data_IF_486453348661
#
_entry.id   IF_486453348661
#
_cell.length_a   1.000
_cell.length_b   1.000
_cell.length_c   1.000
_cell.angle_alpha   90.00
_cell.angle_beta   90.00
_cell.angle_gamma   90.00
#
_symmetry.space_group_name_H-M   'P 1'
#
loop_
_entity.id
_entity.type
_entity.pdbx_description
1 polymer ?
#
# COMPACT_ATOMS: atom_id res chain seq x y z
N UNK A 1 4.08 -7.58 12.94
CA UNK A 1 4.88 -6.54 12.79
C UNK A 1 4.10 -5.56 13.07
N UNK A 2 4.46 -4.21 13.98
CA UNK A 2 3.76 -3.07 14.09
C UNK A 2 4.38 -1.95 12.98
N UNK A 3 3.97 -1.72 11.59
CA UNK A 3 4.78 -0.81 11.01
C UNK A 3 3.82 0.37 11.68
N UNK A 4 4.87 1.88 10.93
CA UNK A 4 4.23 3.05 12.04
C UNK A 4 2.38 3.45 11.30
N UNK A 5 2.38 2.82 10.10
CA UNK A 5 1.06 2.99 10.27
C UNK A 5 0.57 1.88 9.46
N UNK A 6 -1.06 1.02 9.60
CA UNK A 6 -1.43 0.11 9.11
C UNK A 6 -2.19 0.21 8.14
N UNK A 7 -1.92 -0.43 6.71
CA UNK A 7 -2.88 -0.82 5.44
C UNK A 7 -3.79 -1.13 5.98
N UNK A 8 -4.98 -1.61 4.63
CA UNK A 8 -5.88 -2.73 4.97
C UNK A 8 -5.71 -3.88 4.86
N UNK A 9 -6.06 -4.85 5.71
CA UNK A 9 -5.83 -6.30 5.85
C UNK A 9 -7.03 -7.13 6.09
N UNK A 10 -7.21 -8.22 4.62
CA UNK A 10 -8.52 -9.36 5.08
C UNK A 10 -7.87 -10.14 5.68
N UNK A 11 -8.37 -10.94 6.76
CA UNK A 11 -8.20 -12.17 7.70
C UNK A 11 -9.34 -13.18 7.12
N UNK A 12 -8.97 -14.40 7.01
CA UNK A 12 -9.67 -15.87 6.42
C UNK A 12 -10.52 -15.35 7.96
N UNK A 13 -11.89 -15.79 7.90
CA UNK A 13 -12.68 -16.17 9.45
C UNK A 13 -14.23 -16.47 9.23
N UNK A 14 -14.54 -17.49 9.38
CA UNK A 14 -15.78 -18.64 9.02
C UNK A 14 -16.52 -17.68 9.72
N UNK A 15 -17.98 -17.70 8.91
CA UNK A 15 -18.84 -16.93 9.28
C UNK A 15 -19.49 -17.17 10.77
N UNK A 16 -19.06 -18.84 10.87
CA UNK A 16 -20.05 -19.35 12.07
C UNK A 16 -18.90 -19.04 13.91
N UNK A 17 -17.64 -18.19 13.36
CA UNK A 17 -16.55 -18.09 14.41
C UNK A 17 -17.42 -16.92 14.80
N UNK A 18 -18.02 -16.03 13.98
CA UNK A 18 -17.77 -14.37 14.43
C UNK A 18 -18.96 -14.25 15.62
N UNK A 19 -18.21 -13.46 16.15
CA UNK A 19 -18.98 -12.62 17.60
C UNK A 19 -20.52 -11.87 17.11
N UNK A 20 -20.95 -11.67 18.27
CA UNK A 20 -22.26 -10.90 18.21
C UNK A 20 -22.40 -9.79 17.24
N UNK A 21 -23.48 -9.32 17.24
CA UNK A 21 -24.07 -7.97 16.34
C UNK A 21 -23.39 -7.09 17.04
N UNK A 22 -23.60 -6.95 18.60
CA UNK A 22 -23.05 -6.10 18.88
C UNK A 22 -21.51 -5.62 19.24
N UNK A 23 -21.26 -6.77 19.48
CA UNK A 23 -19.57 -6.57 19.77
C UNK A 23 -18.66 -6.21 18.02
N UNK A 24 -19.60 -6.84 17.01
CA UNK A 24 -18.87 -6.25 15.38
C UNK A 24 -19.52 -4.96 15.55
N UNK A 25 -20.23 -4.15 15.50
CA UNK A 25 -20.77 -2.79 16.11
C UNK A 25 -19.71 -2.13 16.34
N UNK A 26 -18.73 -2.56 17.76
CA UNK A 26 -17.79 -2.01 18.55
C UNK A 26 -16.68 -2.38 18.23
N UNK A 27 -16.26 -3.57 17.09
CA UNK A 27 -15.02 -3.28 16.78
C UNK A 27 -15.00 -3.03 15.54
N UNK A 28 -15.74 -2.64 15.23
CA UNK A 28 -16.38 -1.84 13.76
C UNK A 28 -15.43 -0.05 13.98
N UNK A 29 -16.38 0.29 15.49
CA UNK A 29 -16.13 1.65 15.87
C UNK A 29 -14.14 1.72 16.10
N UNK A 30 -14.01 0.76 17.41
CA UNK A 30 -12.86 1.06 17.75
C UNK A 30 -11.71 -0.07 17.06
N UNK A 31 -11.59 -0.60 16.54
CA UNK A 31 -10.60 -1.26 15.54
C UNK A 31 -10.65 -1.31 13.95
N UNK A 32 -12.05 -0.58 13.49
CA UNK A 32 -11.83 -0.22 12.16
C UNK A 32 -11.74 -1.79 11.30
N UNK A 33 -12.58 -2.54 12.11
CA UNK A 33 -13.14 -4.17 11.90
C UNK A 33 -14.45 -4.31 11.17
N UNK A 34 -14.50 -5.04 10.17
CA UNK A 34 -15.63 -5.26 9.69
C UNK A 34 -15.82 -6.36 8.81
N UNK A 35 -17.19 -6.93 9.22
CA UNK A 35 -16.75 -8.76 9.09
C UNK A 35 -17.56 -9.00 7.71
N UNK A 36 -17.35 -10.00 6.92
CA UNK A 36 -17.60 -10.00 5.71
C UNK A 36 -17.88 -11.17 5.59
N UNK A 37 -19.20 -11.59 4.45
CA UNK A 37 -19.87 -12.90 3.73
C UNK A 37 -20.04 -12.31 2.69
N UNK A 38 -19.46 -12.04 1.47
CA UNK A 38 -20.52 -12.23 -0.40
C UNK A 38 -20.36 -13.11 -0.61
N UNK A 39 -21.54 -13.12 -1.04
CA UNK A 39 -22.12 -14.84 -1.84
C UNK A 39 -22.66 -14.34 -3.32
N UNK A 40 -22.53 -15.06 -4.28
CA UNK A 40 -23.08 -14.61 -5.61
C UNK A 40 -24.50 -14.76 -5.20
N UNK A 41 -25.37 -13.81 -5.62
CA UNK A 41 -26.88 -13.75 -5.11
C UNK A 41 -27.57 -14.52 -6.75
N UNK A 42 -26.65 -14.30 -7.63
CA UNK A 42 -27.39 -15.31 -9.09
C UNK A 42 -26.09 -15.42 -9.73
N UNK A 43 -26.20 -16.25 -11.04
CA UNK A 43 -25.24 -16.47 -12.30
C UNK A 43 -24.69 -15.47 -12.68
N UNK A 44 -23.54 -15.06 -12.84
CA UNK A 44 -22.76 -13.77 -13.81
C UNK A 44 -21.85 -14.55 -14.44
N UNK A 45 -21.41 -14.08 -15.61
CA UNK A 45 -20.63 -14.14 -16.69
C UNK A 45 -19.11 -13.01 -16.32
N UNK A 46 -18.02 -13.81 -15.60
CA UNK A 46 -16.92 -12.56 -15.41
C UNK A 46 -16.58 -11.71 -16.65
N UNK A 47 -16.01 -10.78 -16.51
CA UNK A 47 -15.36 -9.94 -17.77
C UNK A 47 -14.04 -10.41 -17.56
N UNK A 48 -13.31 -11.17 -18.26
CA UNK A 48 -11.97 -11.81 -18.40
C UNK A 48 -11.17 -10.96 -19.78
N UNK A 49 -9.87 -10.75 -18.63
CA UNK A 49 -8.88 -10.25 -19.65
C UNK A 49 -8.08 -10.74 -19.60
N UNK A 50 -7.18 -10.32 -20.40
CA UNK A 50 -5.80 -11.76 -20.74
C UNK A 50 -4.86 -9.97 -20.55
N UNK A 51 -3.64 -10.79 -19.35
CA UNK A 51 -2.53 -9.97 -19.13
C UNK A 51 -1.33 -9.94 -20.16
N UNK A 52 -0.49 -9.04 -19.77
CA UNK A 52 0.87 -9.25 -20.83
C UNK A 52 2.00 -10.84 -21.00
N UNK A 53 1.37 -11.41 -20.04
CA UNK A 53 1.43 -13.06 -19.90
C UNK A 53 0.67 -14.24 -20.47
N UNK A 54 -0.07 -13.55 -20.70
CA UNK A 54 -1.07 -14.42 -21.32
C UNK A 54 -2.17 -15.06 -20.26
N UNK A 55 -2.37 -14.58 -19.13
CA UNK A 55 -2.56 -15.47 -17.72
C UNK A 55 -4.26 -14.25 -18.35
N UNK A 56 -5.42 -15.36 -17.76
CA UNK A 56 -6.50 -14.64 -17.79
C UNK A 56 -6.92 -14.08 -16.40
N UNK A 57 -7.03 -12.69 -15.98
CA UNK A 57 -7.64 -11.75 -15.62
C UNK A 57 -8.67 -11.23 -15.40
N UNK A 58 -9.44 -11.32 -14.30
CA UNK A 58 -11.03 -10.89 -14.41
C UNK A 58 -10.83 -9.32 -14.12
N UNK A 59 -11.77 -8.38 -14.47
CA UNK A 59 -11.66 -7.10 -15.03
C UNK A 59 -12.33 -6.75 -13.48
N UNK A 60 -11.57 -6.48 -12.29
CA UNK A 60 -11.92 -5.98 -11.12
C UNK A 60 -10.99 -4.39 -10.49
N UNK A 61 -11.90 -3.50 -10.59
CA UNK A 61 -10.97 -2.30 -10.32
C UNK A 61 -11.95 -2.03 -8.87
N UNK A 62 -10.91 -1.00 -8.27
CA UNK A 62 -10.40 -0.33 -6.83
C UNK A 62 -11.07 0.90 -7.59
N UNK A 63 -11.99 1.61 -6.47
CA UNK A 63 -12.80 2.31 -6.18
C UNK A 63 -12.81 3.40 -4.89
N UNK A 64 -13.06 4.80 -4.69
CA UNK A 64 -12.97 5.14 -3.65
C UNK A 64 -14.73 5.50 -3.20
N UNK A 65 -15.10 4.84 -2.19
CA UNK A 65 -16.15 4.81 -1.60
C UNK A 65 -16.50 5.88 -0.50
N UNK A 66 -17.54 7.51 -0.81
CA UNK A 66 -17.40 8.70 0.19
C UNK A 66 -15.31 9.35 0.65
N UNK A 67 -14.69 9.15 -0.45
CA UNK A 67 -13.51 9.22 -0.19
C UNK A 67 -12.96 8.64 0.94
N UNK A 68 -13.15 7.80 2.01
CA UNK A 68 -12.70 7.43 3.28
C UNK A 68 -12.61 5.84 2.73
N UNK A 69 -13.26 5.19 2.41
CA UNK A 69 -13.31 3.73 2.26
C UNK A 69 -12.59 2.93 1.07
N UNK A 70 -11.68 2.95 0.59
CA UNK A 70 -11.30 1.86 -0.22
C UNK A 70 -12.06 0.30 -0.85
N UNK A 71 -12.87 0.45 -1.37
CA UNK A 71 -13.50 -0.90 -2.46
C UNK A 71 -13.30 -1.38 -3.39
N UNK A 72 -13.28 -2.14 -4.01
CA UNK A 72 -13.33 -3.07 -5.68
C UNK A 72 -14.81 -3.16 -5.82
N UNK A 73 -14.37 -3.01 -7.17
CA UNK A 73 -16.15 -3.46 -8.00
C UNK A 73 -15.69 -4.67 -9.41
N UNK A 74 -16.01 -5.71 -9.20
CA UNK A 74 -16.09 -7.02 -9.94
C UNK A 74 -17.10 -6.51 -10.88
N UNK A 75 -16.46 -6.76 -12.15
CA UNK A 75 -17.35 -6.17 -13.82
C UNK A 75 -17.85 -7.65 -14.27
N UNK A 76 -18.89 -7.61 -14.94
CA UNK A 76 -19.62 -8.97 -15.61
C UNK A 76 -20.16 -8.58 -16.77
N UNK A 77 -19.85 -9.45 -17.51
CA UNK A 77 -20.73 -8.83 -18.93
C UNK A 77 -22.44 -8.83 -19.31
N UNK A 78 -23.35 -9.71 -18.71
CA UNK A 78 -24.55 -10.08 -18.29
C UNK A 78 -25.38 -9.54 -17.16
N UNK A 79 -24.34 -8.52 -15.94
CA UNK A 79 -25.20 -8.11 -15.06
C UNK A 79 -24.47 -6.47 -14.42
N UNK A 80 -24.64 -5.99 -13.97
CA UNK A 80 -24.17 -4.97 -12.90
C UNK A 80 -22.87 -5.26 -12.07
N UNK A 81 -21.95 -4.19 -12.00
CA UNK A 81 -20.97 -4.48 -11.31
C UNK A 81 -20.99 -5.03 -9.85
N UNK A 82 -20.40 -6.16 -9.14
CA UNK A 82 -20.39 -5.93 -7.55
C UNK A 82 -19.36 -5.86 -7.00
N UNK A 83 -19.97 -4.54 -5.96
CA UNK A 83 -19.58 -3.85 -5.59
C UNK A 83 -18.92 -4.72 -4.12
N UNK A 84 -17.10 -4.91 -4.31
CA UNK A 84 -17.03 -5.84 -3.14
C UNK A 84 -16.49 -5.15 -1.73
N UNK A 85 -16.46 -5.14 -0.31
CA UNK A 85 -16.41 -4.57 0.53
C UNK A 85 -15.12 -4.02 1.38
N UNK A 86 -13.83 -3.89 0.49
CA UNK A 86 -12.76 -3.68 0.64
C UNK A 86 -12.01 -3.47 -0.39
N UNK A 87 -10.67 -3.51 -0.89
CA UNK A 87 -9.70 -3.59 -1.97
C UNK A 87 -9.31 -5.10 -2.60
N UNK A 88 -8.91 -4.96 -3.75
CA UNK A 88 -8.47 -6.37 -4.24
C UNK A 88 -7.64 -7.24 -3.45
N UNK A 89 -6.72 -6.50 -2.71
CA UNK A 89 -5.69 -7.58 -2.17
C UNK A 89 -6.31 -7.67 -0.82
N UNK A 90 -7.26 -7.29 0.16
CA UNK A 90 -7.77 -7.57 1.38
C UNK A 90 -8.83 -8.80 1.09
N UNK A 91 -9.28 -8.45 0.10
CA UNK A 91 -10.24 -9.31 -0.82
C UNK A 91 -9.91 -10.76 -1.00
N UNK A 92 -8.92 -10.98 -2.17
CA UNK A 92 -8.01 -11.65 -2.20
C UNK A 92 -7.40 -13.09 -1.00
N UNK A 93 -7.11 -11.94 -0.18
CA UNK A 93 -6.98 -12.32 1.16
C UNK A 93 -8.21 -13.29 2.01
N UNK A 94 -9.17 -13.40 1.53
CA UNK A 94 -10.70 -13.69 2.45
C UNK A 94 -11.25 -14.43 0.81
N UNK A 95 -10.31 -15.15 0.22
CA UNK A 95 -11.47 -16.01 -0.93
C UNK A 95 -11.28 -15.70 -1.80
N UNK A 96 -11.62 -14.43 -2.31
CA UNK A 96 -11.78 -13.68 -4.03
C UNK A 96 -10.73 -14.69 -4.74
N UNK A 97 -9.86 -15.00 -4.53
CA UNK A 97 -8.72 -15.24 -5.38
C UNK A 97 -8.94 -16.66 -5.96
N UNK A 98 -9.15 -17.77 -4.72
CA UNK A 98 -9.93 -18.52 -5.07
C UNK A 98 -11.42 -19.02 -5.83
N UNK A 99 -12.53 -17.95 -5.37
CA UNK A 99 -13.35 -17.90 -6.05
C UNK A 99 -13.41 -17.78 -7.62
N UNK A 100 -12.49 -16.56 -7.70
CA UNK A 100 -12.17 -16.07 -9.07
C UNK A 100 -11.88 -17.09 -9.99
N UNK A 101 -11.03 -18.05 -9.68
CA UNK A 101 -10.02 -18.98 -9.96
C UNK A 101 -10.58 -20.28 -9.91
N UNK A 102 -11.72 -20.34 -9.85
CA UNK A 102 -12.59 -21.57 -10.23
C UNK A 102 -13.46 -21.16 -10.63
N UNK A 103 -13.93 -19.61 -11.04
CA UNK A 103 -14.86 -19.28 -11.99
C UNK A 103 -14.34 -19.51 -13.47
N UNK A 104 -13.04 -18.79 -13.85
CA UNK A 104 -12.47 -18.85 -14.28
C UNK A 104 -12.01 -20.74 -14.91
N UNK A 105 -11.95 -21.06 -14.49
CA UNK A 105 -11.50 -22.55 -14.55
C UNK A 105 -13.01 -23.43 -15.53
N UNK A 106 -14.38 -22.80 -15.07
CA UNK A 106 -15.18 -23.21 -15.32
C UNK A 106 -16.14 -22.24 -15.90
N UNK A 107 -15.05 -21.90 -17.36
CA UNK A 107 -16.25 -21.24 -18.47
C UNK A 107 -16.28 -19.31 -17.91
N UNK A 108 -15.80 -19.01 -17.13
CA UNK A 108 -15.97 -17.70 -16.20
C UNK A 108 -17.20 -17.48 -15.95
N UNK A 109 -17.77 -18.38 -15.13
CA UNK A 109 -19.19 -18.07 -14.97
C UNK A 109 -18.64 -18.60 -13.41
N UNK A 110 -19.21 -17.22 -12.66
CA UNK A 110 -19.75 -16.92 -11.17
C UNK A 110 -20.61 -17.46 -10.83
N UNK A 111 -20.94 -18.62 -10.35
CA UNK A 111 -22.57 -19.50 -10.08
C UNK A 111 -22.99 -18.86 -9.10
N UNK A 112 -24.27 -19.03 -8.71
CA UNK A 112 -25.23 -18.64 -7.59
C UNK A 112 -25.15 -19.63 -6.55
N UNK A 113 -24.81 -18.82 -5.32
CA UNK A 113 -24.44 -19.32 -4.01
C UNK A 113 -22.85 -19.53 -4.05
N UNK A 114 -22.10 -19.73 -5.12
CA UNK A 114 -20.39 -19.07 -4.60
C UNK A 114 -19.99 -18.37 -3.49
N UNK A 115 -19.33 -18.39 -2.27
CA UNK A 115 -18.95 -17.61 -1.82
C UNK A 115 -17.96 -16.92 -2.22
N UNK A 116 -18.02 -15.47 -2.12
CA UNK A 116 -16.81 -14.39 -2.84
C UNK A 116 -15.74 -14.25 -1.79
N UNK A 117 -16.22 -14.10 -0.72
CA UNK A 117 -15.21 -13.43 0.09
C UNK A 117 -15.80 -14.09 1.78
N UNK A 118 -14.81 -14.20 2.75
CA UNK A 118 -15.28 -14.71 3.50
C UNK A 118 -14.23 -14.16 4.75
N UNK A 119 -14.61 -13.20 5.46
CA UNK A 119 -13.83 -13.04 7.26
C UNK A 119 -13.34 -11.61 7.44
N UNK A 120 -12.61 -11.33 8.03
CA UNK A 120 -12.70 -9.87 8.21
C UNK A 120 -12.11 -9.02 7.56
N UNK A 121 -11.83 -7.67 7.66
CA UNK A 121 -11.21 -6.27 7.29
C UNK A 121 -11.00 -5.90 8.14
N UNK A 122 -9.94 -5.08 8.52
CA UNK A 122 -9.24 -3.86 8.87
C UNK A 122 -8.70 -3.44 7.90
N UNK A 123 -9.53 -1.87 8.41
CA UNK A 123 -9.21 -0.40 7.40
C UNK A 123 -8.31 -0.44 7.40
N UNK A 124 -7.49 -0.40 8.29
CA UNK A 124 -5.75 1.02 8.62
C UNK A 124 -5.88 1.93 8.66
N UNK A 125 -4.95 2.59 8.80
CA UNK A 125 -5.05 4.00 9.67
C UNK A 125 -5.36 4.97 8.77
N UNK A 126 -6.74 5.92 9.29
CA UNK A 126 -6.97 6.83 8.82
C UNK A 126 -5.97 8.38 8.92
N UNK A 127 -5.57 8.48 8.21
CA UNK A 127 -4.13 10.22 8.22
C UNK A 127 -4.55 11.29 8.32
N UNK A 128 -4.50 12.05 8.80
CA UNK A 128 -4.45 13.52 8.89
C UNK A 128 -2.75 13.87 8.27
N UNK A 129 -2.94 14.77 6.76
CA UNK A 129 -1.80 15.03 6.82
C UNK A 129 -1.59 16.81 6.91
N UNK A 130 -0.35 17.19 7.42
CA UNK A 130 -0.33 18.63 7.47
C UNK A 130 0.05 19.12 6.20
N UNK A 131 -0.64 19.72 5.20
CA UNK A 131 -0.41 20.31 3.78
C UNK A 131 0.70 22.10 3.78
N UNK A 132 0.65 22.38 5.51
CA UNK A 132 1.01 23.37 5.34
C UNK A 132 2.84 23.85 6.17
N UNK A 133 2.98 22.62 7.03
CA UNK A 133 4.57 22.74 7.55
C UNK A 133 5.13 23.07 6.47
N UNK A 134 5.59 22.28 5.64
CA UNK A 134 6.94 22.20 4.33
C UNK A 134 6.60 23.42 3.55
N UNK A 135 5.59 24.50 3.80
CA UNK A 135 6.19 25.91 3.55
C UNK A 135 7.07 26.55 3.80
N UNK A 136 7.21 26.68 4.90
CA UNK A 136 7.63 27.47 6.53
C UNK A 136 8.77 26.49 6.71
N UNK A 137 9.41 25.05 6.70
CA UNK A 137 10.69 24.35 6.77
C UNK A 137 10.98 23.01 6.24
N UNK A 138 12.44 22.65 5.88
CA UNK A 138 12.44 21.87 5.35
C UNK A 138 11.59 20.49 5.79
N UNK A 139 11.66 19.34 5.07
CA UNK A 139 11.47 17.95 5.47
C UNK A 139 12.73 17.35 6.44
N UNK A 140 12.48 17.10 6.92
CA UNK A 140 13.37 16.38 7.68
C UNK A 140 13.42 14.32 7.79
N UNK A 141 14.51 13.94 7.64
CA UNK A 141 15.27 12.75 7.66
C UNK A 141 14.48 11.69 8.91
N UNK A 142 13.71 10.42 8.76
CA UNK A 142 13.08 9.81 9.38
C UNK A 142 11.51 10.21 10.12
N UNK A 143 11.13 11.51 9.03
CA UNK A 143 9.94 11.86 9.60
C UNK A 143 8.88 11.16 8.25
N UNK A 144 7.66 10.92 8.51
CA UNK A 144 6.47 10.08 7.80
C UNK A 144 5.98 11.37 7.03
N UNK A 145 5.89 11.22 5.43
CA UNK A 145 5.47 11.84 4.77
C UNK A 145 4.63 11.55 3.64
N UNK A 146 4.07 12.00 2.75
CA UNK A 146 3.00 12.02 2.20
C UNK A 146 3.78 12.82 0.68
N UNK A 147 3.68 12.31 -0.26
CA UNK A 147 3.71 12.94 -2.02
C UNK A 147 2.61 12.20 -2.58
N UNK A 148 2.86 12.62 -3.84
CA UNK A 148 1.98 12.40 -5.26
C UNK A 148 2.98 11.52 -6.11
N UNK A 149 2.74 10.43 -6.86
CA UNK A 149 3.38 9.68 -7.49
C UNK A 149 3.34 10.39 -9.11
N UNK A 150 3.26 11.05 -9.26
CA UNK A 150 3.37 12.10 -10.70
C UNK A 150 4.83 11.72 -10.61
N UNK A 151 5.41 11.42 -12.38
CA UNK A 151 6.58 11.25 -12.90
C UNK A 151 7.60 10.20 -11.93
N UNK A 152 7.07 9.43 -11.18
CA UNK A 152 8.04 8.50 -10.48
C UNK A 152 8.18 7.17 -11.20
N UNK A 153 9.11 6.98 -11.84
CA UNK A 153 9.39 5.86 -12.96
C UNK A 153 9.19 4.48 -12.29
N UNK A 154 8.18 3.73 -12.42
CA UNK A 154 7.85 2.44 -11.66
C UNK A 154 6.34 2.77 -11.01
N UNK A 155 5.96 3.64 -10.72
CA UNK A 155 3.99 4.20 -10.46
C UNK A 155 3.28 4.07 -11.65
N UNK A 156 3.95 4.68 -12.57
CA UNK A 156 2.69 5.25 -13.86
C UNK A 156 2.45 3.36 -14.99
N UNK A 157 3.49 2.94 -14.81
CA UNK A 157 3.27 1.49 -15.86
C UNK A 157 2.28 0.34 -14.97
N UNK A 158 2.48 0.45 -13.55
CA UNK A 158 1.52 -0.15 -12.96
C UNK A 158 0.17 0.22 -13.18
N UNK A 159 -0.54 1.58 -12.79
CA UNK A 159 -1.13 1.94 -13.76
C UNK A 159 -1.65 1.26 -14.87
N UNK A 160 -0.90 1.18 -15.84
CA UNK A 160 -1.05 0.84 -17.30
C UNK A 160 -1.42 -0.59 -17.28
N UNK A 161 -0.61 -1.42 -16.32
CA UNK A 161 -0.64 -2.70 -16.40
C UNK A 161 -1.86 -3.38 -15.86
N UNK A 162 -2.39 -2.42 -14.67
CA UNK A 162 -3.47 -3.04 -14.24
C UNK A 162 -4.65 -1.87 -14.54
N UNK A 163 -5.58 -2.34 -15.66
CA UNK A 163 -6.39 -1.71 -16.30
C UNK A 163 -7.57 -1.11 -15.34
N UNK A 164 -7.74 -1.45 -13.95
CA UNK A 164 -8.55 -1.94 -13.31
C UNK A 164 -8.49 -0.73 -12.00
N UNK A 165 -8.24 0.60 -12.83
CA UNK A 165 -8.23 1.34 -11.71
C UNK A 165 -8.87 2.62 -11.85
N UNK A 166 -9.49 3.15 -10.87
CA UNK A 166 -10.34 4.45 -10.63
C UNK A 166 -10.85 5.58 -12.06
N UNK A 167 -12.16 5.76 -12.00
CA UNK A 167 -12.60 6.60 -12.35
C UNK A 167 -12.08 7.98 -11.85
N UNK A 168 -11.68 9.21 -12.47
CA UNK A 168 -11.49 10.26 -12.30
C UNK A 168 -10.92 11.03 -11.48
N UNK A 169 -9.90 10.97 -11.46
CA UNK A 169 -8.73 12.09 -10.51
C UNK A 169 -7.49 12.00 -11.75
N UNK A 170 -6.92 12.96 -12.28
CA UNK A 170 -5.96 13.24 -13.12
C UNK A 170 -4.48 12.36 -12.87
N UNK A 171 -4.43 10.88 -12.59
CA UNK A 171 -2.92 10.43 -13.13
C UNK A 171 -1.95 10.32 -11.55
N UNK A 172 -2.51 11.05 -10.09
CA UNK A 172 -1.88 10.98 -9.06
C UNK A 172 -2.46 10.25 -7.99
N UNK A 173 -1.66 9.09 -7.73
CA UNK A 173 -1.65 8.25 -6.72
C UNK A 173 -1.13 8.92 -4.93
N UNK A 174 -1.75 9.25 -3.96
CA UNK A 174 -0.97 9.74 -2.72
C UNK A 174 -0.24 8.53 -2.28
N UNK A 175 0.94 8.43 -1.91
CA UNK A 175 1.60 7.41 -1.13
C UNK A 175 2.35 8.33 0.27
N UNK A 176 2.28 7.38 1.08
CA UNK A 176 2.39 7.80 2.46
C UNK A 176 3.87 6.72 2.84
N UNK A 177 4.88 7.02 3.31
CA UNK A 177 6.56 6.37 3.84
C UNK A 177 7.18 7.23 4.91
N UNK A 178 8.78 6.62 5.00
CA UNK A 178 9.76 7.62 5.75
C UNK A 178 10.45 8.25 4.77
N UNK A 179 10.42 9.17 5.49
CA UNK A 179 11.68 10.03 4.89
C UNK A 179 13.21 9.35 4.75
N UNK A 180 13.68 8.79 4.04
CA UNK A 180 14.86 8.04 4.78
C UNK A 180 15.86 9.10 4.06
N UNK A 181 15.95 9.77 2.93
CA UNK A 181 16.86 10.53 2.59
C UNK A 181 16.41 12.26 2.45
N UNK A 182 17.08 13.21 2.28
CA UNK A 182 17.01 14.59 2.23
C UNK A 182 17.90 15.03 1.04
N UNK A 183 17.12 16.14 0.21
CA UNK A 183 18.32 16.75 -0.92
C UNK A 183 19.74 16.62 -0.31
N UNK A 184 20.94 16.24 -1.03
CA UNK A 184 22.68 16.08 -0.90
C UNK A 184 22.60 14.99 -0.65
N UNK A 185 21.88 14.09 0.21
CA UNK A 185 22.32 13.05 0.88
C UNK A 185 22.47 11.46 0.32
N UNK A 186 23.63 10.99 0.10
CA UNK A 186 23.88 9.63 -0.44
C UNK A 186 23.44 8.45 0.51
N UNK A 187 21.90 7.76 -0.27
CA UNK A 187 21.50 6.81 0.51
C UNK A 187 21.44 5.31 0.10
N UNK A 188 21.98 4.48 0.90
CA UNK A 188 22.52 3.13 0.83
C UNK A 188 21.96 2.27 1.94
N UNK A 189 21.68 1.02 1.27
CA UNK A 189 21.39 0.16 2.61
C UNK A 189 22.27 -1.14 2.80
N UNK A 190 21.94 -1.12 4.27
CA UNK A 190 23.62 -1.79 4.61
C UNK A 190 22.48 -2.44 6.26
N UNK A 191 21.63 -4.07 5.62
CA UNK A 191 21.18 -4.47 6.45
C UNK A 191 21.31 -5.22 7.49
N UNK A 192 20.70 -4.86 8.68
CA UNK A 192 19.43 -3.79 8.94
C UNK A 192 19.32 -2.61 8.64
N UNK A 193 20.60 -2.20 8.30
CA UNK A 193 20.77 -0.48 9.05
C UNK A 193 20.03 -0.12 6.94
N UNK A 194 19.93 1.27 7.19
CA UNK A 194 20.45 2.49 5.87
C UNK A 194 21.58 3.00 6.22
N UNK A 195 22.59 3.68 5.21
CA UNK A 195 23.21 4.58 5.46
C UNK A 195 23.32 5.59 4.78
N UNK A 196 22.82 6.80 5.36
CA UNK A 196 23.47 8.06 4.70
C UNK A 196 25.05 9.00 4.48
N UNK A 197 25.50 9.22 3.69
CA UNK A 197 26.68 9.59 3.25
C UNK A 197 27.58 8.16 4.37
N UNK A 198 27.52 7.53 3.89
CA UNK A 198 28.29 6.12 4.85
C UNK A 198 28.41 5.88 6.23
N UNK A 199 27.04 6.64 6.70
CA UNK A 199 26.84 6.57 8.32
C UNK A 199 25.34 6.16 8.63
N UNK A 200 25.66 4.90 9.55
CA UNK A 200 24.03 4.50 10.16
C UNK A 200 23.50 5.56 10.45
N UNK A 201 22.06 5.63 9.16
CA UNK A 201 21.30 6.68 10.04
C UNK A 201 20.48 6.30 11.39
N UNK A 202 20.32 7.20 12.17
CA UNK A 202 20.10 7.20 13.83
C UNK A 202 18.60 8.01 14.20
N UNK A 203 17.91 8.17 13.42
CA UNK A 203 16.80 9.00 13.54
C UNK A 203 15.89 8.11 14.28
N UNK A 204 14.92 8.83 15.30
CA UNK A 204 14.24 7.46 16.34
C UNK A 204 12.91 6.70 14.86
N UNK A 205 12.63 7.20 13.96
CA UNK A 205 12.00 6.69 12.84
C UNK A 205 12.71 5.40 12.98
N UNK A 206 14.40 5.53 11.92
CA UNK A 206 14.78 4.36 11.66
C UNK A 206 15.43 3.18 12.69
N UNK A 207 15.43 3.80 14.29
CA UNK A 207 16.05 3.25 15.44
C UNK A 207 14.69 1.68 15.22
N UNK A 208 13.21 2.14 15.58
CA UNK A 208 12.26 1.57 15.58
C UNK A 208 12.10 0.52 14.26
N UNK A 209 12.44 0.77 12.93
CA UNK A 209 12.18 -0.03 12.04
C UNK A 209 14.01 -1.29 11.70
N UNK A 210 14.78 -0.81 12.41
CA UNK A 210 16.07 -2.04 12.52
C UNK A 210 15.77 -3.02 13.95
N UNK A 211 14.63 -2.59 14.56
CA UNK A 211 14.52 -3.77 15.29
C UNK A 211 13.40 -4.96 14.70
N UNK A 212 12.32 -4.17 14.17
CA UNK A 212 10.96 -4.86 13.59
C UNK A 212 11.33 -6.15 12.47
N UNK A 213 10.60 -7.25 12.63
CA UNK A 213 10.87 -8.55 12.12
C UNK A 213 10.53 -8.42 10.68
N UNK A 214 11.07 -8.37 10.00
CA UNK A 214 10.94 -8.43 8.42
C UNK A 214 9.99 -9.40 7.99
N UNK A 215 8.72 -8.66 7.07
CA UNK A 215 7.95 -10.04 6.58
C UNK A 215 8.74 -10.77 5.68
N UNK A 216 8.13 -12.47 5.62
CA UNK A 216 8.80 -13.26 5.20
C UNK A 216 10.37 -13.28 5.24
N UNK A 217 10.77 -12.61 6.40
CA UNK A 217 11.95 -12.53 6.42
C UNK A 217 13.03 -13.90 7.14
N UNK A 218 12.66 -15.13 7.87
CA UNK A 218 13.23 -16.00 8.45
C UNK A 218 13.15 -15.45 9.93
N UNK A 219 12.70 -14.18 10.36
CA UNK A 219 13.78 -13.77 11.76
C UNK A 219 14.38 -12.56 11.76
N UNK A 220 15.02 -12.35 10.31
CA UNK A 220 15.77 -11.42 10.01
C UNK A 220 14.95 -9.67 10.21
N UNK A 221 15.74 -8.36 10.26
CA UNK A 221 14.87 -7.23 11.19
C UNK A 221 15.46 -5.99 10.29
N UNK A 222 14.67 -4.84 10.21
CA UNK A 222 15.28 -3.96 10.03
C UNK A 222 14.58 -3.86 8.03
N UNK A 223 15.76 -2.85 7.65
CA UNK A 223 15.58 -2.87 6.13
C UNK A 223 16.58 -3.77 5.28
N UNK A 224 16.57 -3.96 4.12
CA UNK A 224 16.37 -5.41 3.47
C UNK A 224 16.74 -4.48 1.86
N UNK A 225 17.50 -5.24 1.04
CA UNK A 225 17.64 -4.68 -0.57
C UNK A 225 16.32 -5.15 -1.01
N UNK A 226 16.25 -4.60 -2.33
CA UNK A 226 14.99 -4.27 -2.94
C UNK A 226 15.17 -5.86 -3.92
N UNK A 227 14.03 -6.69 -3.98
CA UNK A 227 14.44 -7.56 -4.20
C UNK A 227 14.03 -7.96 -6.03
N UNK A 228 15.23 -8.27 -7.19
CA UNK A 228 15.09 -8.17 -8.28
C UNK A 228 13.72 -8.82 -8.86
N UNK A 229 13.22 -8.04 -9.87
CA UNK A 229 11.51 -8.58 -10.73
C UNK A 229 10.83 -8.61 -9.59
N UNK A 230 10.46 -7.33 -8.46
CA UNK A 230 9.87 -6.46 -7.69
C UNK A 230 9.59 -5.20 -8.11
N UNK A 231 8.45 -4.69 -8.53
CA UNK A 231 8.18 -3.42 -9.58
C UNK A 231 8.59 -3.37 -10.45
N UNK A 232 8.14 -2.27 -11.36
CA UNK A 232 7.91 -2.06 -12.80
C UNK A 232 9.25 -1.18 -13.41
N UNK A 233 10.43 -1.40 -12.92
CA UNK A 233 11.97 -1.54 -13.13
C UNK A 233 12.85 -2.06 -13.08
N UNK A 234 14.17 -2.03 -13.03
CA UNK A 234 15.43 -2.31 -12.61
C UNK A 234 15.43 -1.41 -11.29
N UNK A 235 15.21 -2.24 -9.97
CA UNK A 235 15.67 -1.95 -8.79
C UNK A 235 16.99 -0.60 -8.34
N UNK A 236 16.71 0.04 -7.81
CA UNK A 236 18.28 1.08 -7.74
C UNK A 236 19.26 0.47 -6.52
N UNK A 237 18.43 0.02 -5.57
CA UNK A 237 18.92 -0.50 -4.24
C UNK A 237 19.24 -1.86 -4.05
N UNK A 238 19.72 -2.95 -4.78
CA UNK A 238 19.45 -4.08 -4.73
C UNK A 238 20.68 -4.91 -3.75
N UNK A 239 21.94 -4.70 -4.05
CA UNK A 239 23.00 -5.42 -3.54
C UNK A 239 23.74 -4.23 -2.71
N UNK A 240 25.03 -5.11 -2.31
CA UNK A 240 25.82 -3.92 -1.44
C UNK A 240 26.59 -3.19 -1.91
N UNK A 241 26.97 -2.26 -1.50
CA UNK A 241 27.51 -1.11 -2.69
C UNK A 241 26.88 0.43 -3.83
N UNK A 242 25.23 -0.54 -3.62
CA UNK A 242 24.62 0.72 -4.55
C UNK A 242 24.01 1.91 -3.50
N UNK A 243 24.28 2.62 -4.82
CA UNK A 243 23.94 4.10 -3.92
C UNK A 243 22.84 4.74 -4.56
N UNK A 244 21.85 5.78 -4.12
CA UNK A 244 21.28 6.51 -4.62
C UNK A 244 21.97 7.77 -3.91
N UNK A 245 21.99 8.76 -5.13
CA UNK A 245 22.71 10.20 -4.67
C UNK A 245 21.48 10.93 -4.85
N UNK A 246 20.76 12.09 -3.82
CA UNK A 246 19.90 12.82 -4.16
C UNK A 246 20.19 14.12 -4.56
N UNK A 247 19.88 14.50 -5.75
CA UNK A 247 20.04 15.85 -6.28
C UNK A 247 19.74 17.26 -5.34
N UNK A 248 20.50 17.70 -5.08
CA UNK A 248 20.70 19.14 -3.78
C UNK A 248 20.43 20.53 -4.57
N UNK A 249 20.31 21.47 -4.16
CA UNK A 249 19.76 22.65 -3.88
C UNK A 249 20.29 23.78 -5.00
N UNK A 250 21.39 22.23 -6.23
CA UNK A 250 21.65 23.09 -7.90
C UNK A 250 20.84 22.45 -8.32
N UNK A 251 19.52 21.82 -7.91
CA UNK A 251 18.56 21.49 -8.84
C UNK A 251 18.00 22.96 -9.27
N UNK A 252 16.63 22.76 -10.31
CA UNK A 252 15.79 23.63 -10.29
C UNK A 252 15.09 23.49 -9.76
N UNK A 253 14.09 25.24 -9.47
CA UNK A 253 12.96 25.12 -8.49
C UNK A 253 12.14 24.28 -8.87
N UNK A 254 11.86 23.26 -7.34
CA UNK A 254 10.77 22.05 -7.29
C UNK A 254 11.20 20.82 -7.84
N UNK A 255 12.89 20.80 -7.96
CA UNK A 255 13.48 19.70 -8.35
C UNK A 255 14.21 18.75 -7.51
N UNK A 256 14.72 19.14 -6.71
CA UNK A 256 14.82 18.99 -5.27
C UNK A 256 14.70 17.18 -5.24
N UNK A 257 15.38 16.87 -5.01
CA UNK A 257 15.55 14.67 -4.69
C UNK A 257 15.17 14.38 -2.91
N UNK A 258 14.53 13.60 -2.76
CA UNK A 258 14.03 12.88 -1.31
C UNK A 258 14.17 11.47 -1.89
N UNK A 259 14.21 10.70 -0.65
CA UNK A 259 13.83 9.21 -0.30
C UNK A 259 12.83 8.78 0.26
N UNK A 260 11.97 7.99 -0.21
CA UNK A 260 10.91 7.48 0.81
C UNK A 260 11.37 5.77 0.62
N UNK A 261 11.09 5.53 1.78
CA UNK A 261 10.89 4.08 2.36
C UNK A 261 9.92 3.40 2.88
N UNK A 262 9.40 2.53 3.09
CA UNK A 262 8.45 1.67 3.73
C UNK A 262 8.63 1.03 5.28
N UNK A 263 8.20 1.39 6.29
CA UNK A 263 8.80 0.75 7.27
C UNK A 263 8.78 -0.97 7.59
N UNK A 264 7.80 -1.29 6.98
CA UNK A 264 7.76 -3.13 6.23
C UNK A 264 8.46 -3.61 5.09
N UNK A 265 9.88 -3.11 5.38
CA UNK A 265 10.96 -3.35 4.56
C UNK A 265 10.65 -4.10 3.50
N UNK A 266 10.47 -5.82 4.27
CA UNK A 266 10.03 -6.59 3.03
C UNK A 266 8.65 -6.75 1.92
N UNK A 267 7.95 -5.60 2.51
CA UNK A 267 6.74 -5.64 1.88
C UNK A 267 5.98 -4.78 1.55
N UNK A 268 7.53 -3.55 1.12
CA UNK A 268 7.65 -2.34 0.89
C UNK A 268 8.06 -1.93 -0.49
N UNK A 269 7.12 -1.61 -1.51
CA UNK A 269 7.51 -1.04 -2.67
C UNK A 269 7.86 0.73 -2.96
N UNK A 270 9.24 1.13 -2.57
CA UNK A 270 9.92 2.12 -2.30
C UNK A 270 10.83 2.88 -2.97
N UNK A 271 11.35 3.53 -2.30
CA UNK A 271 12.84 4.27 -3.09
C UNK A 271 13.91 3.36 -3.71
N UNK A 272 14.18 2.37 -3.08
CA UNK A 272 14.59 0.93 -3.29
C UNK A 272 14.20 0.09 -5.24
N UNK A 273 13.33 0.55 -5.12
CA UNK A 273 12.43 0.26 -6.91
C UNK A 273 12.42 1.22 -7.81
N UNK A 274 11.92 2.51 -7.64
CA UNK A 274 11.48 3.45 -8.38
C UNK A 274 12.60 4.83 -8.08
N UNK A 275 13.72 4.66 -7.21
CA UNK A 275 14.17 5.76 -7.30
C UNK A 275 13.35 7.16 -6.33
N UNK A 276 14.03 8.26 -6.07
CA UNK A 276 13.92 9.64 -5.98
C UNK A 276 12.74 10.18 -6.12
N UNK A 277 12.02 10.65 -5.02
CA UNK A 277 10.51 11.26 -4.91
C UNK A 277 10.88 13.04 -5.29
N UNK A 278 10.61 13.49 -6.21
CA UNK A 278 11.20 14.85 -6.76
C UNK A 278 10.08 16.04 -5.77
N UNK A 279 10.64 16.97 -5.35
CA UNK A 279 10.48 17.89 -4.30
C UNK A 279 8.69 18.19 -4.82
N UNK A 280 8.27 18.87 -6.19
CA UNK A 280 6.81 19.44 -6.85
C UNK A 280 6.04 18.07 -6.74
N UNK A 281 6.67 16.57 -5.79
CA UNK A 281 5.73 15.44 -5.52
C UNK A 281 5.32 15.26 -3.47
N UNK A 282 6.42 16.46 -3.12
CA UNK A 282 6.21 16.24 -1.63
C UNK A 282 4.90 17.13 -1.37
N UNK A 283 3.98 16.48 -0.52
CA UNK A 283 2.55 17.13 0.15
C UNK A 283 2.59 18.11 1.48
N UNK A 284 3.04 16.66 2.47
CA UNK A 284 3.58 17.03 3.76
C UNK A 284 3.67 16.59 4.58
N UNK A 285 3.82 16.43 6.08
CA UNK A 285 4.30 15.41 7.00
C UNK A 285 2.67 14.39 7.65
N UNK A 286 3.37 13.42 7.41
CA UNK A 286 1.71 12.70 7.99
C UNK A 286 1.81 13.49 9.82
N UNK A 287 0.66 13.46 9.98
CA UNK A 287 0.73 14.63 11.68
C UNK A 287 -0.08 13.36 12.18
N UNK A 288 -1.43 12.87 12.39
CA UNK A 288 -2.33 12.07 13.27
C UNK A 288 -2.80 11.44 12.66
N UNK A 289 -3.02 10.19 13.27
CA UNK A 289 -4.23 9.08 12.94
C UNK A 289 -5.08 8.94 13.31
N UNK A 290 -6.23 9.23 13.17
CA UNK A 290 -7.72 9.85 13.50
C UNK A 290 -8.53 8.32 14.29
N UNK A 291 -7.97 7.27 13.45
CA UNK A 291 -8.82 5.70 13.77
C UNK A 291 -7.77 4.85 12.87
N UNK A 292 -7.61 3.76 13.36
CA UNK A 292 -8.94 3.19 14.71
C UNK A 292 -8.12 3.43 15.78
N UNK A 293 -8.84 4.00 17.17
CA UNK A 293 -8.85 4.12 18.23
C UNK A 293 -8.11 2.98 18.84
N UNK A 294 -8.08 2.04 19.05
CA UNK A 294 -7.26 0.73 19.46
C UNK A 294 -6.55 0.08 18.19
N UNK A 295 -6.23 0.93 17.14
CA UNK A 295 -4.98 0.24 16.55
C UNK A 295 -3.71 0.49 17.35
N UNK A 296 -3.46 1.16 18.35
CA UNK A 296 -1.70 1.45 18.54
C UNK A 296 -1.85 2.32 18.38
N UNK A 297 -2.11 3.29 17.33
CA UNK A 297 -1.73 4.19 16.38
C UNK A 297 -2.21 5.66 16.67
N UNK A 298 -3.57 5.13 17.21
CA UNK A 298 -4.71 6.48 17.53
C UNK A 298 -3.29 8.02 18.45
N UNK A 299 -3.25 8.62 17.52
CA UNK A 299 -2.42 9.74 17.76
C UNK A 299 -1.39 10.53 16.78
N UNK A 300 -0.10 11.29 17.73
CA UNK A 300 0.80 11.95 16.70
C UNK A 300 1.63 10.64 15.63
N UNK A 301 1.55 10.70 14.70
CA UNK A 301 2.77 9.76 13.72
C UNK A 301 4.65 10.30 14.02
N UNK A 302 5.24 9.41 14.36
CA UNK A 302 6.21 9.55 14.32
C UNK A 302 6.85 8.20 13.71
#
# INVERSE_FOLDING_TARGET
>A
MQPTLNGIIGTPLKREEWPSFPKRMLDFVLKGRSYVYEVADQDRQLIVNRDGRGNSIPDIRDIQYMHFFSRSELRFSDAPPLRLPAPLNPCSSIGLSESLGNAIRNGGVLRKGTVICEGVIDTGDLVLVDKFSYHFRKPKRGEVFVFNTIDIEGTRKRVEKNRSHIADQEDATHYIKRLAAVPGDTLSVSPPHILIDGKIAREPGFEKVYQMPLHDGGGAKGYSFASPGSGNGPPVLVKPGDQMVLKKDDAAPGMREYAALGDNSGNSLDSRYWGSVKEFNVVGPALFSLWPITSGHWGFIR
#
